data_IF_005828430390
#
_entry.id   IF_005828430390
#
_cell.length_a   1.000
_cell.length_b   1.000
_cell.length_c   1.000
_cell.angle_alpha   90.00
_cell.angle_beta   90.00
_cell.angle_gamma   90.00
#
_symmetry.space_group_name_H-M   'P 1'
#
loop_
_entity.id
_entity.type
_entity.pdbx_description
1 polymer ?
#
# COMPACT_ATOMS: atom_id res chain seq x y z
N UNK A 1 -4.63 -12.12 -6.98
CA UNK A 1 -3.86 -11.27 -6.83
C UNK A 1 -5.01 -9.99 -6.28
N UNK A 2 -6.05 -9.93 -7.24
CA UNK A 2 -7.58 -8.76 -6.80
C UNK A 2 -7.54 -8.72 -5.45
N UNK A 3 -8.16 -10.39 -4.99
CA UNK A 3 -8.50 -10.80 -3.56
C UNK A 3 -7.11 -10.34 -2.26
N UNK A 4 -6.20 -10.27 -2.57
CA UNK A 4 -5.01 -9.57 -1.75
C UNK A 4 -5.31 -8.23 -1.15
N UNK A 5 -5.75 -7.82 -2.84
CA UNK A 5 -5.75 -6.13 -2.62
C UNK A 5 -6.83 -5.52 -1.76
N UNK A 6 -8.12 -6.44 -2.38
CA UNK A 6 -9.58 -6.57 -1.67
C UNK A 6 -9.32 -6.32 -0.15
N UNK A 7 -8.85 -7.29 0.00
CA UNK A 7 -8.76 -8.00 1.80
C UNK A 7 -7.94 -6.41 2.24
N UNK A 8 -6.96 -6.08 1.58
CA UNK A 8 -6.07 -4.83 2.31
C UNK A 8 -6.66 -3.90 2.66
N UNK A 9 -7.68 -3.06 1.14
CA UNK A 9 -8.68 -1.75 1.24
C UNK A 9 -9.59 -1.94 2.02
N UNK A 10 -10.23 -2.58 2.44
CA UNK A 10 -11.13 -3.09 3.35
C UNK A 10 -11.05 -2.14 4.54
N UNK A 11 -9.65 -2.95 4.97
CA UNK A 11 -9.60 -1.90 6.54
C UNK A 11 -8.96 -0.80 6.75
N UNK A 12 -8.49 -0.02 5.42
CA UNK A 12 -7.62 1.08 5.27
C UNK A 12 -9.02 2.20 4.71
N UNK A 13 -9.56 1.59 3.97
CA UNK A 13 -10.94 2.82 3.55
C UNK A 13 -11.73 2.30 3.03
N UNK A 14 -12.69 1.26 3.52
CA UNK A 14 -13.77 0.47 3.06
C UNK A 14 -14.17 0.06 1.16
N UNK A 15 -12.25 0.44 0.98
CA UNK A 15 -12.21 0.03 -0.91
C UNK A 15 -12.84 1.56 -1.63
N UNK A 16 -13.02 2.42 -0.71
CA UNK A 16 -13.24 4.17 -1.57
C UNK A 16 -11.66 4.39 -2.40
N UNK A 17 -11.26 4.76 -3.42
CA UNK A 17 -10.73 4.87 -4.17
C UNK A 17 -10.25 6.39 -3.80
N UNK A 18 -11.50 7.56 -2.86
CA UNK A 18 -11.21 8.77 -2.81
C UNK A 18 -10.84 9.19 -1.44
N UNK A 19 -10.44 7.96 -0.55
CA UNK A 19 -10.31 8.31 0.79
C UNK A 19 -8.77 8.91 1.07
N UNK A 20 -8.35 10.30 1.99
CA UNK A 20 -7.49 11.05 2.23
C UNK A 20 -7.50 11.33 3.84
N UNK A 21 -6.71 11.38 4.12
CA UNK A 21 -5.64 11.23 5.52
C UNK A 21 -4.48 12.25 5.33
N UNK A 22 -4.55 13.61 6.14
CA UNK A 22 -3.66 14.44 6.17
C UNK A 22 -3.30 14.77 7.63
N UNK A 23 -3.49 14.21 8.28
CA UNK A 23 -3.03 14.33 9.62
C UNK A 23 -2.25 13.73 10.44
N UNK A 24 -1.51 12.30 9.88
CA UNK A 24 -0.65 11.64 10.17
C UNK A 24 0.73 11.61 10.15
N UNK A 25 1.83 10.72 10.51
CA UNK A 25 3.18 10.93 9.99
C UNK A 25 3.60 10.99 8.99
N UNK A 26 2.27 10.50 7.63
CA UNK A 26 2.80 10.47 6.60
C UNK A 26 2.91 11.47 5.91
N UNK A 27 1.83 12.47 6.65
CA UNK A 27 1.31 14.18 5.96
C UNK A 27 0.61 13.93 4.98
N UNK A 28 0.51 12.85 4.41
CA UNK A 28 -0.93 12.66 3.23
C UNK A 28 -0.86 10.83 2.59
N UNK A 29 -2.30 10.43 2.82
CA UNK A 29 -2.21 9.28 2.53
C UNK A 29 -3.59 9.60 1.93
N UNK A 30 -3.83 8.66 0.27
CA UNK A 30 -4.51 8.70 -0.44
C UNK A 30 -5.10 7.68 -1.50
N UNK A 31 -6.28 7.41 -1.29
CA UNK A 31 -6.71 6.45 -2.26
C UNK A 31 -7.14 5.24 -1.38
N UNK A 32 -7.53 3.70 -2.17
CA UNK A 32 -7.91 2.50 -1.39
C UNK A 32 -7.46 1.74 -0.88
N UNK A 33 -5.82 2.31 -0.89
CA UNK A 33 -5.17 1.26 -0.33
C UNK A 33 -4.01 1.84 0.52
N UNK A 34 -4.47 3.70 0.80
CA UNK A 34 -4.13 4.64 1.66
C UNK A 34 -2.59 5.09 1.12
N UNK A 35 -2.50 4.74 0.35
CA UNK A 35 -0.86 5.25 -0.44
C UNK A 35 -0.46 6.57 0.48
N UNK A 36 0.99 6.21 1.54
CA UNK A 36 1.42 7.19 1.59
C UNK A 36 2.54 8.10 1.38
N UNK A 37 2.73 9.38 1.25
CA UNK A 37 3.15 10.20 1.07
C UNK A 37 4.68 10.01 1.29
N UNK A 38 5.29 9.51 2.66
CA UNK A 38 6.24 9.94 3.20
C UNK A 38 7.46 8.57 2.82
N UNK A 39 7.28 7.76 2.03
CA UNK A 39 7.82 6.85 2.38
C UNK A 39 8.71 6.82 0.25
N UNK A 40 9.88 6.57 0.75
CA UNK A 40 10.54 6.59 -0.88
C UNK A 40 10.81 5.33 -1.44
N UNK A 41 10.28 5.46 -2.97
CA UNK A 41 10.48 4.34 -3.53
C UNK A 41 9.33 3.51 -3.23
N UNK A 42 8.45 3.90 -2.50
CA UNK A 42 7.14 3.21 -2.28
C UNK A 42 5.74 3.66 -2.12
N UNK A 43 4.72 3.08 -2.24
CA UNK A 43 3.22 3.70 -1.70
C UNK A 43 3.48 4.96 -2.88
N UNK A 44 2.87 5.93 -2.24
CA UNK A 44 1.88 7.41 -3.16
C UNK A 44 3.03 7.87 -4.34
N UNK A 45 4.20 8.04 -3.37
CA UNK A 45 5.43 8.29 -5.09
C UNK A 45 5.48 7.48 -6.53
N UNK A 46 5.37 6.20 -6.18
CA UNK A 46 4.95 5.65 -7.46
C UNK A 46 4.23 5.47 -8.08
N UNK A 47 2.25 5.76 -7.25
CA UNK A 47 1.26 6.07 -7.61
C UNK A 47 1.82 7.38 -8.95
N UNK A 48 2.19 8.53 -8.02
CA UNK A 48 2.01 9.76 -8.61
C UNK A 48 3.42 10.31 -9.78
N UNK A 49 4.05 9.19 -10.18
CA UNK A 49 5.17 8.76 -10.94
C UNK A 49 4.88 8.25 -12.16
N UNK A 50 4.07 7.24 -11.71
CA UNK A 50 3.21 6.39 -12.69
C UNK A 50 2.01 7.32 -13.48
N UNK A 51 1.37 7.79 -12.22
CA UNK A 51 0.01 9.21 -13.43
C UNK A 51 0.63 10.25 -14.01
N UNK A 52 1.76 10.94 -13.43
CA UNK A 52 2.80 11.90 -14.23
C UNK A 52 2.93 11.46 -15.83
N UNK A 53 3.50 10.44 -16.05
CA UNK A 53 4.46 9.55 -16.96
C UNK A 53 3.07 9.41 -18.00
N UNK A 54 1.69 8.72 -17.22
CA UNK A 54 0.69 7.86 -18.36
C UNK A 54 -0.70 8.65 -18.34
N UNK A 55 -0.76 8.86 -17.21
CA UNK A 55 -2.47 9.77 -17.18
C UNK A 55 -2.48 11.14 -17.57
N UNK A 56 -3.38 11.73 -18.89
CA UNK A 56 -3.37 12.39 -19.19
C UNK A 56 -4.44 13.69 -18.46
N UNK A 57 -5.31 13.57 -17.53
CA UNK A 57 -6.00 13.88 -16.87
C UNK A 57 -5.75 14.09 -15.49
N UNK A 58 -4.41 13.64 -15.04
CA UNK A 58 -3.66 13.67 -14.22
C UNK A 58 -2.42 15.01 -14.67
N UNK A 59 -1.66 14.67 -15.40
CA UNK A 59 -1.29 16.00 -16.34
C UNK A 59 -1.81 17.48 -16.36
N UNK A 60 -2.81 17.35 -16.85
CA UNK A 60 -3.60 18.25 -16.80
C UNK A 60 -3.81 19.21 -15.64
N UNK A 61 -4.42 17.98 -14.28
CA UNK A 61 -4.65 18.71 -12.97
C UNK A 61 -3.43 19.04 -12.27
N UNK A 62 -2.32 18.74 -12.75
CA UNK A 62 -1.06 18.73 -12.18
C UNK A 62 -0.03 18.78 -12.93
N UNK A 63 -0.15 20.19 -14.11
CA UNK A 63 0.87 20.23 -15.06
C UNK A 63 2.34 20.72 -14.83
N UNK A 64 2.59 21.03 -13.59
CA UNK A 64 3.99 21.22 -12.47
C UNK A 64 4.57 20.04 -12.15
N UNK A 65 3.58 19.04 -12.43
CA UNK A 65 4.37 18.01 -12.21
C UNK A 65 5.01 16.82 -13.28
N UNK A 66 6.16 16.51 -13.60
CA UNK A 66 7.17 16.42 -14.44
C UNK A 66 8.38 15.08 -13.95
N UNK A 67 8.59 14.41 -14.68
CA UNK A 67 9.83 13.58 -14.35
C UNK A 67 10.91 13.84 -15.09
N UNK A 68 12.10 13.54 -14.41
CA UNK A 68 13.14 14.32 -15.28
C UNK A 68 13.98 12.81 -14.71
N UNK A 69 14.59 12.04 -15.69
CA UNK A 69 15.49 10.80 -15.49
C UNK A 69 14.43 9.75 -14.67
N UNK A 70 13.00 9.73 -14.83
CA UNK A 70 12.05 8.90 -13.82
C UNK A 70 11.81 9.54 -12.46
N UNK A 71 12.34 10.58 -12.38
CA UNK A 71 12.45 11.14 -10.89
C UNK A 71 11.54 12.32 -11.34
N UNK A 72 10.31 12.26 -10.26
CA UNK A 72 9.37 13.36 -9.72
C UNK A 72 9.96 14.49 -9.22
N UNK A 73 9.84 15.71 -10.48
CA UNK A 73 10.28 16.90 -10.13
C UNK A 73 8.70 17.59 -9.95
N UNK A 74 8.81 19.00 -9.27
CA UNK A 74 8.00 20.33 -9.39
C UNK A 74 8.72 21.35 -10.51
N UNK A 75 8.05 21.58 -11.67
CA UNK A 75 8.56 22.50 -12.38
C UNK A 75 8.28 23.88 -12.32
N UNK A 76 9.08 24.89 -11.91
CA UNK A 76 8.85 26.26 -11.66
C UNK A 76 9.21 26.91 -12.71
N UNK A 77 9.51 26.64 -13.99
CA UNK A 77 9.38 27.34 -15.48
C UNK A 77 10.96 27.99 -15.71
N UNK A 78 11.63 28.14 -14.75
CA UNK A 78 13.10 28.60 -14.75
C UNK A 78 13.86 27.76 -14.12
N UNK A 79 13.69 26.62 -13.76
CA UNK A 79 13.95 25.62 -13.15
C UNK A 79 12.98 24.59 -12.16
N UNK A 80 13.40 22.78 -12.07
CA UNK A 80 12.65 22.07 -11.55
C UNK A 80 13.54 21.77 -10.50
N UNK A 81 12.54 21.19 -9.62
CA UNK A 81 12.87 20.70 -7.80
C UNK A 81 12.58 19.13 -7.84
N UNK A 82 13.46 18.56 -7.22
CA UNK A 82 13.44 17.10 -7.17
C UNK A 82 12.32 17.05 -5.85
N UNK A 83 10.98 16.19 -5.62
CA UNK A 83 10.48 15.79 -4.43
C UNK A 83 10.78 14.71 -3.83
N UNK A 84 11.59 13.99 -4.59
CA UNK A 84 12.19 12.48 -3.86
C UNK A 84 13.35 12.48 -3.49
N UNK A 85 13.85 13.73 -3.14
CA UNK A 85 14.99 13.65 -1.93
C UNK A 85 14.77 13.08 -0.56
N UNK A 86 15.65 12.08 -0.27
CA UNK A 86 15.55 11.61 0.59
C UNK A 86 16.00 12.06 2.07
N UNK A 87 15.37 12.08 3.31
CA UNK A 87 15.87 12.78 4.35
C UNK A 87 15.60 11.94 5.55
N UNK A 88 16.80 12.18 6.55
CA UNK A 88 16.31 11.11 7.56
C UNK A 88 14.67 11.34 8.49
N UNK A 89 14.45 11.05 9.17
CA UNK A 89 13.13 11.18 9.79
C UNK A 89 13.43 11.99 11.08
N UNK A 90 13.27 13.21 11.74
CA UNK A 90 13.03 13.46 12.97
C UNK A 90 12.95 12.85 14.07
N UNK A 91 14.12 12.35 14.82
CA UNK A 91 13.93 11.53 15.75
C UNK A 91 14.01 9.84 15.63
N UNK A 92 13.99 9.67 14.35
CA UNK A 92 14.68 8.92 14.08
C UNK A 92 15.08 8.33 12.45
N UNK A 93 17.13 8.02 12.42
CA UNK A 93 17.51 8.47 11.70
C UNK A 93 17.66 7.30 10.59
N UNK A 94 17.20 6.03 10.63
CA UNK A 94 17.14 4.68 10.09
C UNK A 94 16.64 5.04 9.46
N UNK A 95 15.08 5.71 9.60
CA UNK A 95 13.30 6.10 8.63
C UNK A 95 14.08 6.77 7.69
N UNK A 96 14.11 6.72 6.36
CA UNK A 96 14.37 7.74 5.09
C UNK A 96 12.97 8.37 4.78
N UNK A 97 12.46 9.32 4.37
CA UNK A 97 11.14 10.07 3.98
C UNK A 97 11.68 11.09 3.13
N UNK A 98 10.34 11.39 2.53
CA UNK A 98 10.28 12.10 1.07
C UNK A 98 9.42 13.61 1.41
N UNK A 99 10.21 14.41 2.38
CA UNK A 99 9.55 15.39 3.05
C UNK A 99 9.05 16.92 2.30
N UNK A 100 10.16 17.03 0.87
CA UNK A 100 9.57 17.71 -0.28
C UNK A 100 8.34 17.46 -0.81
N UNK A 101 8.47 16.07 -0.92
CA UNK A 101 7.08 15.40 -1.58
C UNK A 101 5.41 15.80 -0.23
N UNK A 102 5.91 15.51 0.61
CA UNK A 102 5.16 15.49 1.73
C UNK A 102 4.79 16.98 1.81
N UNK A 103 5.91 18.02 1.86
CA UNK A 103 5.26 19.87 1.99
C UNK A 103 4.99 20.15 0.57
N UNK A 104 5.18 19.77 -0.51
CA UNK A 104 4.32 19.58 -1.85
C UNK A 104 2.55 19.46 -1.41
N UNK A 105 2.21 18.26 -0.98
CA UNK A 105 1.12 17.86 -0.95
C UNK A 105 0.77 18.07 0.21
N UNK A 106 0.98 18.59 1.51
CA UNK A 106 0.19 19.23 2.66
C UNK A 106 1.70 20.30 3.40
N UNK A 107 1.81 21.02 3.21
CA UNK A 107 2.78 22.23 3.85
C UNK A 107 2.82 22.43 4.90
N UNK A 108 1.22 22.48 5.82
CA UNK A 108 1.45 22.29 7.34
C UNK A 108 0.15 21.37 7.87
N UNK A 109 1.22 20.13 8.52
CA UNK A 109 0.21 19.22 9.22
C UNK A 109 -0.51 19.68 10.50
N UNK A 110 -0.23 21.08 10.91
CA UNK A 110 -1.21 21.28 12.29
C UNK A 110 -2.18 22.42 11.28
N UNK A 111 -2.36 23.03 10.27
CA UNK A 111 -3.44 23.82 9.61
C UNK A 111 -3.79 23.19 8.22
N UNK A 112 -5.21 23.38 7.87
CA UNK A 112 -5.84 23.10 6.41
C UNK A 112 -5.09 24.18 6.07
N UNK A 113 -4.56 23.90 4.90
CA UNK A 113 -4.38 24.82 4.23
C UNK A 113 -4.50 24.65 2.32
N UNK A 114 -4.40 25.99 1.60
CA UNK A 114 -5.06 26.37 0.95
C UNK A 114 -4.03 25.10 -0.54
N UNK A 115 -3.17 24.93 -0.29
CA UNK A 115 -2.44 24.10 -1.06
C UNK A 115 -3.05 21.98 -0.76
N UNK A 116 -3.09 22.07 -0.24
CA UNK A 116 -3.27 20.89 0.70
C UNK A 116 -4.67 20.41 0.27
N UNK A 117 -5.42 21.67 0.27
CA UNK A 117 -7.27 21.13 0.16
C UNK A 117 -6.76 21.21 -1.53
N UNK A 118 -6.29 22.10 -2.70
CA UNK A 118 -6.19 22.24 -3.57
C UNK A 118 -5.43 20.52 -4.15
N UNK A 119 -4.63 20.35 -3.48
CA UNK A 119 -4.20 18.95 -4.00
C UNK A 119 -5.05 17.85 -4.16
N UNK A 120 -5.47 18.11 -2.82
CA UNK A 120 -6.50 16.92 -2.21
C UNK A 120 -8.12 16.98 -2.84
N UNK A 121 -8.66 17.80 -3.56
CA UNK A 121 -9.58 18.51 -4.57
C UNK A 121 -9.16 17.42 -5.92
N UNK A 122 -8.14 17.89 -6.33
CA UNK A 122 -7.84 17.50 -7.78
C UNK A 122 -7.81 16.02 -7.64
N UNK A 123 -6.77 15.27 -6.55
CA UNK A 123 -7.09 13.90 -6.31
C UNK A 123 -8.08 13.13 -6.45
N UNK A 124 -8.73 13.67 -5.02
CA UNK A 124 -10.53 13.34 -5.14
C UNK A 124 -11.21 13.42 -6.43
N UNK A 125 -11.25 14.19 -7.06
CA UNK A 125 -12.40 14.46 -8.18
C UNK A 125 -11.31 13.60 -9.34
N UNK A 126 -10.28 13.43 -9.57
CA UNK A 126 -9.50 11.95 -10.46
C UNK A 126 -9.91 10.75 -9.90
N UNK A 127 -10.44 10.47 -8.75
CA UNK A 127 -10.92 9.08 -8.13
C UNK A 127 -12.33 8.94 -8.32
N UNK A 128 -12.97 10.04 -8.57
CA UNK A 128 -14.36 10.11 -8.41
C UNK A 128 -14.80 10.37 -10.11
N UNK A 129 -14.15 10.42 -10.81
CA UNK A 129 -13.88 10.69 -12.23
C UNK A 129 -13.83 10.04 -13.32
N UNK A 130 -12.63 9.60 -12.73
CA UNK A 130 -11.82 8.88 -13.69
C UNK A 130 -11.65 7.13 -13.45
N UNK A 131 -12.17 6.45 -14.13
CA UNK A 131 -12.37 5.04 -13.79
C UNK A 131 -10.66 4.45 -14.11
N UNK A 132 -9.96 5.31 -15.37
CA UNK A 132 -8.14 4.66 -15.86
C UNK A 132 -7.43 5.21 -14.33
N UNK A 133 -7.72 6.28 -14.10
CA UNK A 133 -6.83 6.70 -12.46
C UNK A 133 -7.28 5.48 -11.17
N UNK A 134 -8.45 4.98 -11.52
CA UNK A 134 -8.55 3.66 -10.32
C UNK A 134 -8.17 2.72 -10.64
N UNK A 135 -8.12 2.42 -12.36
CA UNK A 135 -6.74 1.17 -12.28
C UNK A 135 -5.70 1.31 -12.32
N UNK A 136 -5.04 2.51 -12.35
CA UNK A 136 -3.69 2.92 -12.06
C UNK A 136 -3.68 2.77 -10.34
N UNK A 137 -4.54 3.04 -9.75
CA UNK A 137 -4.23 2.87 -8.10
C UNK A 137 -4.27 1.47 -7.80
N UNK A 138 -5.27 0.45 -8.30
CA UNK A 138 -5.05 -0.87 -8.20
C UNK A 138 -3.56 -1.58 -9.07
N UNK A 139 -3.54 -1.62 -10.09
CA UNK A 139 -2.59 -1.76 -10.69
C UNK A 139 -0.67 -1.42 -9.89
N UNK A 140 -0.34 -0.13 -8.89
CA UNK A 140 0.40 0.08 -8.31
C UNK A 140 0.48 -0.77 -6.90
N UNK A 141 -1.08 -0.91 -6.31
CA UNK A 141 -1.27 -1.60 -5.37
C UNK A 141 -0.36 -3.19 -5.27
N UNK A 142 -0.90 -3.35 -6.38
CA UNK A 142 -0.83 -4.57 -6.55
C UNK A 142 0.44 -5.10 -6.78
N UNK A 143 1.12 -4.44 -7.67
CA UNK A 143 3.10 -3.90 -8.00
C UNK A 143 3.71 -4.42 -6.43
N UNK A 144 3.22 -3.20 -5.91
CA UNK A 144 3.69 -2.76 -4.42
C UNK A 144 3.53 -4.28 -3.72
N UNK A 145 2.53 -4.57 -3.36
CA UNK A 145 2.17 -5.61 -2.46
C UNK A 145 3.21 -7.07 -3.05
N UNK A 146 2.89 -7.46 -4.43
CA UNK A 146 3.34 -8.58 -4.89
C UNK A 146 5.01 -8.25 -4.69
N UNK A 147 5.86 -7.45 -4.63
CA UNK A 147 6.90 -7.05 -4.81
C UNK A 147 7.63 -7.23 -3.06
N UNK A 148 6.40 -6.68 -2.47
CA UNK A 148 6.59 -7.16 -1.25
C UNK A 148 7.01 -8.31 -0.58
N UNK A 149 5.90 -9.00 -0.89
CA UNK A 149 5.63 -10.76 -0.51
C UNK A 149 6.85 -11.34 -1.56
N UNK A 150 7.37 -10.87 -2.36
CA UNK A 150 8.47 -11.98 -3.06
C UNK A 150 9.44 -11.78 -2.95
N UNK A 151 10.35 -10.36 -2.66
CA UNK A 151 11.42 -9.90 -2.18
C UNK A 151 11.87 -9.23 -0.55
N UNK A 152 10.61 -8.93 0.15
CA UNK A 152 10.79 -9.14 1.71
C UNK A 152 9.99 -10.07 2.31
N UNK A 153 8.76 -10.51 2.61
CA UNK A 153 8.14 -11.86 3.57
C UNK A 153 8.33 -12.79 3.24
N UNK A 154 8.63 -12.83 2.10
CA UNK A 154 8.95 -14.17 1.16
C UNK A 154 10.56 -15.07 2.31
N UNK A 155 11.46 -14.11 2.10
CA UNK A 155 12.74 -14.11 2.77
C UNK A 155 12.94 -14.14 4.32
N UNK A 156 11.81 -13.40 4.85
CA UNK A 156 11.43 -13.39 6.45
C UNK A 156 10.92 -14.31 6.93
N UNK A 157 10.31 -15.05 6.08
CA UNK A 157 9.00 -15.93 6.67
C UNK A 157 9.01 -16.73 6.03
N UNK A 158 9.80 -17.51 4.79
CA UNK A 158 9.94 -18.64 4.06
C UNK A 158 8.78 -18.98 3.54
N UNK A 159 8.22 -18.48 2.74
CA UNK A 159 6.58 -18.29 2.47
C UNK A 159 6.16 -19.23 1.40
N UNK A 160 7.42 -20.57 0.82
CA UNK A 160 7.31 -21.60 -0.03
C UNK A 160 6.06 -22.52 0.75
N UNK A 161 4.62 -22.45 -0.53
CA UNK A 161 3.68 -23.56 0.02
C UNK A 161 2.94 -22.66 0.80
N UNK A 162 3.10 -21.60 1.82
CA UNK A 162 2.10 -21.21 2.34
C UNK A 162 1.13 -20.67 1.65
N UNK A 163 -0.58 -20.83 2.20
CA UNK A 163 -2.00 -20.54 1.47
C UNK A 163 -1.52 -18.61 1.04
N UNK A 164 -2.18 -18.34 0.29
CA UNK A 164 -2.95 -16.91 0.01
C UNK A 164 -3.43 -16.36 0.54
N UNK A 165 -4.22 -17.21 1.59
CA UNK A 165 -4.58 -16.33 2.78
C UNK A 165 -3.57 -15.83 4.16
N UNK A 166 -2.88 -16.64 4.21
CA UNK A 166 -2.12 -16.31 5.45
C UNK A 166 -1.02 -15.57 4.48
N UNK A 167 -0.20 -15.31 3.34
CA UNK A 167 0.29 -14.35 2.88
C UNK A 167 -0.54 -13.07 2.55
N UNK A 168 -1.81 -13.12 2.34
CA UNK A 168 -2.83 -11.88 2.63
C UNK A 168 -2.54 -11.06 4.32
N UNK A 169 -2.76 -12.31 5.14
CA UNK A 169 -2.46 -11.71 6.21
C UNK A 169 -1.26 -10.73 7.27
N UNK A 170 -0.42 -11.51 6.47
CA UNK A 170 1.19 -11.14 6.89
C UNK A 170 1.16 -9.72 5.64
N UNK A 171 0.91 -9.52 4.89
CA UNK A 171 0.75 -8.08 3.73
C UNK A 171 0.23 -7.38 4.59
N UNK A 172 -1.27 -7.41 5.35
CA UNK A 172 -1.96 -6.36 5.56
C UNK A 172 -1.23 -6.15 6.80
N UNK A 173 -0.71 -6.59 7.91
CA UNK A 173 -0.11 -6.46 8.88
C UNK A 173 1.25 -5.59 8.92
N UNK A 174 2.03 -5.52 8.05
CA UNK A 174 3.16 -5.14 7.86
C UNK A 174 2.96 -4.00 6.78
N UNK A 175 1.85 -3.58 6.02
CA UNK A 175 1.31 -2.97 5.31
C UNK A 175 0.85 -1.36 6.21
N UNK A 176 -0.05 -1.77 7.45
CA UNK A 176 -0.26 -1.11 8.03
C UNK A 176 0.64 -0.31 9.91
N UNK A 177 1.69 -1.04 9.18
CA UNK A 177 2.61 -1.35 10.62
C UNK A 177 1.91 -1.90 11.89
N UNK A 178 1.41 -2.59 12.23
CA UNK A 178 1.04 -3.58 13.43
C UNK A 178 1.31 -4.63 13.66
N UNK A 179 2.99 -5.10 13.44
CA UNK A 179 3.00 -6.39 14.16
C UNK A 179 4.55 -6.40 13.84
N UNK A 180 5.68 -7.02 14.74
CA UNK A 180 6.90 -7.44 14.49
C UNK A 180 6.77 -8.29 13.61
N UNK A 181 8.78 -8.68 13.28
CA UNK A 181 9.02 -9.76 12.93
C UNK A 181 9.07 -10.32 13.45
N UNK A 182 9.30 -10.48 14.83
CA UNK A 182 9.12 -11.80 15.84
C UNK A 182 8.32 -12.44 16.16
N UNK A 183 7.11 -11.39 16.04
CA UNK A 183 5.52 -11.82 16.84
C UNK A 183 5.74 -12.81 15.46
N UNK A 184 5.39 -12.34 14.42
CA UNK A 184 5.12 -13.11 12.70
C UNK A 184 5.72 -14.57 12.65
N UNK A 185 6.89 -14.25 12.81
CA UNK A 185 7.99 -15.33 12.84
C UNK A 185 7.39 -16.83 13.99
N UNK A 186 7.04 -16.31 14.97
CA UNK A 186 6.75 -17.35 15.98
C UNK A 186 5.39 -17.61 16.22
N UNK A 187 4.40 -16.93 15.27
CA UNK A 187 3.32 -17.85 14.94
C UNK A 187 3.48 -18.85 13.68
N UNK A 188 4.06 -18.67 12.37
CA UNK A 188 4.77 -19.62 11.42
C UNK A 188 5.77 -20.49 12.18
N UNK A 189 6.05 -20.67 13.18
CA UNK A 189 7.00 -21.60 13.51
C UNK A 189 6.61 -22.66 14.47
N UNK A 190 5.27 -22.04 15.22
CA UNK A 190 4.76 -22.53 16.52
C UNK A 190 3.84 -24.13 15.21
N UNK A 191 3.61 -25.36 16.55
CA UNK A 191 2.63 -26.02 15.90
C UNK A 191 1.56 -26.17 15.63
N UNK A 192 1.02 -24.90 15.37
CA UNK A 192 -0.62 -24.84 15.27
C UNK A 192 -0.34 -25.20 13.81
N UNK A 193 -1.89 -25.86 13.38
CA UNK A 193 -2.52 -25.69 11.99
C UNK A 193 -2.15 -24.33 11.19
N UNK A 194 -2.32 -24.52 10.52
CA UNK A 194 -2.77 -23.54 8.76
C UNK A 194 -3.75 -22.36 9.64
N UNK A 195 -4.94 -23.15 9.45
CA UNK A 195 -6.05 -22.47 10.27
C UNK A 195 -6.00 -21.67 11.50
N UNK A 196 -4.99 -22.25 12.79
CA UNK A 196 -4.86 -21.91 13.37
C UNK A 196 -3.87 -20.65 12.96
N UNK A 197 -2.93 -20.55 12.60
CA UNK A 197 -1.78 -19.82 12.02
C UNK A 197 -2.52 -18.37 11.32
N UNK A 198 -3.55 -18.70 10.44
CA UNK A 198 -4.14 -17.40 9.93
C UNK A 198 -5.18 -16.73 11.22
N UNK A 199 -5.86 -17.55 12.19
CA UNK A 199 -6.91 -16.80 13.27
C UNK A 199 -5.99 -16.20 14.08
N UNK A 200 -4.28 -16.72 14.23
CA UNK A 200 -3.41 -16.21 15.65
C UNK A 200 -2.80 -14.47 14.78
N UNK A 201 -2.26 -15.20 13.01
CA UNK A 201 -2.31 -13.86 12.30
C UNK A 201 -2.92 -12.64 12.35
N UNK A 202 -4.40 -13.06 12.56
CA UNK A 202 -5.45 -11.42 12.47
C UNK A 202 -5.52 -10.93 13.90
N UNK A 203 -5.24 -11.89 14.78
CA UNK A 203 -4.94 -11.15 15.98
C UNK A 203 -3.70 -10.13 16.75
N UNK A 204 -2.90 -9.78 15.60
CA UNK A 204 -1.66 -9.54 15.66
C UNK A 204 -2.09 -7.73 16.09
N UNK A 205 -1.17 -7.14 16.95
CA UNK A 205 -1.80 -5.86 17.20
C UNK A 205 -3.00 -5.79 18.03
N UNK A 206 -3.34 -6.48 18.17
CA UNK A 206 -4.95 -6.39 18.98
C UNK A 206 -5.41 -5.51 19.90
N UNK A 207 -3.97 -4.91 20.98
CA UNK A 207 -4.38 -4.47 22.48
C UNK A 207 -4.76 -2.99 21.79
N UNK A 208 -4.24 -2.64 20.37
CA UNK A 208 -4.61 -1.80 20.14
C UNK A 208 -5.13 -1.12 18.55
N UNK A 209 -5.44 -2.36 18.10
CA UNK A 209 -6.49 -2.48 16.98
C UNK A 209 -7.43 -3.44 16.75
N UNK A 210 -8.29 -3.65 17.72
CA UNK A 210 -9.26 -4.77 17.98
C UNK A 210 -10.48 -4.31 16.53
N UNK A 211 -10.73 -3.57 16.18
CA UNK A 211 -11.19 -3.31 14.70
C UNK A 211 -10.90 -3.56 13.97
N UNK A 212 -9.36 -3.48 13.25
CA UNK A 212 -8.74 -4.28 11.96
C UNK A 212 -8.69 -5.66 12.17
N UNK A 213 -8.69 -5.62 13.48
CA UNK A 213 -8.65 -7.53 13.58
C UNK A 213 -9.55 -8.23 13.28
N UNK A 214 -10.55 -7.20 13.58
CA UNK A 214 -11.87 -7.84 13.45
C UNK A 214 -12.73 -7.91 11.86
N UNK A 215 -12.28 -6.77 11.76
CA UNK A 215 -12.30 -6.26 9.46
C UNK A 215 -11.39 -7.10 8.40
N UNK A 216 -10.06 -7.70 9.38
CA UNK A 216 -9.26 -8.21 8.82
C UNK A 216 -9.56 -9.67 8.37
N UNK A 217 -10.51 -10.21 9.47
CA UNK A 217 -10.59 -11.50 9.83
C UNK A 217 -11.86 -11.80 8.96
N UNK A 218 -12.63 -10.74 8.85
CA UNK A 218 -14.02 -10.95 8.19
C UNK A 218 -14.13 -10.73 6.51
N UNK A 219 -13.04 -9.89 6.26
CA UNK A 219 -12.42 -9.86 5.24
C UNK A 219 -11.81 -11.30 4.62
N UNK A 220 -10.93 -11.75 4.93
CA UNK A 220 -10.43 -13.10 4.70
C UNK A 220 -11.52 -14.37 4.52
N UNK A 221 -12.38 -14.39 5.35
CA UNK A 221 -13.36 -15.04 5.45
C UNK A 221 -14.37 -15.08 4.43
N UNK A 222 -14.44 -13.42 4.37
CA UNK A 222 -15.71 -13.23 2.77
C UNK A 222 -14.68 -13.57 1.42
N UNK A 223 -13.38 -13.38 1.19
CA UNK A 223 -12.63 -13.84 -0.02
C UNK A 223 -12.75 -15.37 0.02
N UNK A 224 -12.50 -15.82 0.81
CA UNK A 224 -12.33 -17.40 1.01
C UNK A 224 -13.75 -17.94 0.40
N UNK A 225 -14.64 -17.38 0.89
CA UNK A 225 -16.15 -17.87 0.60
C UNK A 225 -16.28 -17.57 -0.94
N UNK A 226 -16.16 -16.74 -0.88
CA UNK A 226 -16.34 -16.01 -2.50
C UNK A 226 -15.35 -16.69 -3.52
N UNK A 227 -14.70 -17.45 -3.20
CA UNK A 227 -13.32 -18.29 -4.02
C UNK A 227 -12.20 -17.48 -4.48
N UNK A 228 -11.98 -16.29 -4.46
CA UNK A 228 -11.29 -14.99 -4.34
C UNK A 228 -9.63 -15.31 -3.97
N UNK A 229 -9.37 -15.85 -2.42
CA UNK A 229 -8.63 -16.85 -1.51
C UNK A 229 -8.71 -17.81 -1.49
N UNK A 230 -7.62 -18.66 -0.62
CA UNK A 230 -7.67 -20.24 -0.24
C UNK A 230 -8.15 -21.21 -1.11
N UNK A 231 -7.56 -20.55 -2.59
CA UNK A 231 -7.66 -21.44 -3.37
C UNK A 231 -5.90 -21.78 -4.52
N UNK A 232 -5.04 -20.65 -3.64
CA UNK A 232 -3.62 -20.81 -4.45
C UNK A 232 -2.96 -20.83 -2.93
N UNK A 233 -1.55 -20.86 -3.67
CA UNK A 233 -0.37 -21.19 -2.42
C UNK A 233 0.71 -20.44 -3.13
N UNK A 234 1.59 -19.53 -2.25
CA UNK A 234 3.16 -19.01 -2.82
C UNK A 234 3.64 -19.59 -3.24
N UNK A 235 4.14 -19.57 -4.46
CA UNK A 235 5.67 -20.39 -5.29
C UNK A 235 6.82 -19.46 -4.79
N UNK A 236 8.01 -19.57 -4.11
CA UNK A 236 8.66 -19.00 -4.10
C UNK A 236 10.06 -19.20 -5.26
N UNK A 237 9.52 -20.17 -6.46
CA UNK A 237 10.56 -20.01 -7.76
C UNK A 237 10.11 -18.91 -8.14
N UNK A 238 8.68 -18.97 -8.99
CA UNK A 238 8.17 -17.82 -9.29
C UNK A 238 8.01 -16.46 -9.03
N UNK A 239 7.48 -16.56 -7.69
CA UNK A 239 7.22 -15.22 -6.84
C UNK A 239 5.68 -14.94 -7.24
N UNK A 240 5.02 -15.75 -7.76
CA UNK A 240 3.19 -15.88 -8.12
C UNK A 240 2.67 -17.06 -6.76
N UNK A 241 1.48 -16.10 -6.94
CA UNK A 241 0.31 -17.66 -5.98
C UNK A 241 -0.32 -19.32 -7.50
N UNK A 242 0.66 -19.98 -7.28
CA UNK A 242 -0.04 -20.99 -7.67
C UNK A 242 -1.39 -21.73 -7.60
N UNK A 243 -2.33 -21.74 -8.05
CA UNK A 243 -3.41 -22.68 -8.13
C UNK A 243 -3.30 -24.24 -7.25
N UNK A 244 -4.08 -24.25 -6.21
CA UNK A 244 -4.01 -25.84 -5.66
C UNK A 244 -4.09 -27.13 -6.74
N UNK A 245 -5.01 -26.29 -7.39
CA UNK A 245 -5.21 -27.93 -8.38
C UNK A 245 -3.68 -27.49 -9.81
N UNK A 246 -3.01 -27.19 -10.02
CA UNK A 246 -2.10 -26.61 -10.82
C UNK A 246 -1.97 -25.20 -11.76
N UNK A 247 -1.24 -24.95 -12.85
CA UNK A 247 -1.10 -23.73 -13.42
C UNK A 247 -2.60 -24.93 -14.21
N UNK A 248 -3.59 -24.01 -15.15
CA UNK A 248 -3.88 -24.30 -16.02
C UNK A 248 -3.03 -24.30 -17.32
N UNK A 249 -2.90 -25.82 -18.41
CA UNK A 249 -2.71 -25.89 -19.29
C UNK A 249 -2.53 -24.96 -19.98
#
# INVERSE_FOLDING_TARGET
MAGVIAVISQSESEGYFNTLNTYDRASFTFGFFQFAAHTPDDNLILLIRRAAREHEMFKTNFPELVLVDGVLHRDLGLHSVSLERKYPRTGNSEELILKDFMSYLNPNVTDIDDKELSNAAKLIQLANTNITFNHLQVNVAAQITMRKIRERYNIWYKLNGASDLICTAIADIHHQGRGTRKEISGILTSKLSSDEQLKALCLVGIENNLERCKSLSLALDKAKEDGYLGVSRFDSASGLFKPNQGWPE
#
